data_IF_304666451131
#
_entry.id   IF_304666451131
#
_cell.length_a   1.000
_cell.length_b   1.000
_cell.length_c   1.000
_cell.angle_alpha   90.00
_cell.angle_beta   90.00
_cell.angle_gamma   90.00
#
_symmetry.space_group_name_H-M   'P 1'
#
loop_
_entity.id
_entity.type
_entity.pdbx_description
1 polymer ?
#
# COMPACT_ATOMS: atom_id res chain seq x y z
N UNK A 1 16.09 12.48 -31.30
CA UNK A 1 15.90 12.01 -29.76
C UNK A 1 15.04 10.06 -30.13
N UNK A 2 15.68 9.71 -28.83
CA UNK A 2 14.77 8.61 -28.66
C UNK A 2 13.91 9.07 -27.74
N UNK A 3 12.21 8.99 -27.98
CA UNK A 3 11.55 9.11 -26.57
C UNK A 3 12.10 8.01 -25.50
N UNK A 4 11.58 8.16 -24.59
CA UNK A 4 11.40 7.44 -22.90
C UNK A 4 10.80 6.46 -23.35
N UNK A 5 10.20 5.29 -23.00
CA UNK A 5 9.09 4.37 -22.58
C UNK A 5 9.05 4.10 -21.21
N UNK A 6 7.61 3.93 -21.37
CA UNK A 6 6.92 4.32 -19.72
C UNK A 6 7.89 2.68 -18.90
N UNK A 7 7.69 1.83 -20.13
CA UNK A 7 8.18 0.44 -19.25
C UNK A 7 9.45 0.52 -19.12
N UNK A 8 10.32 1.50 -19.50
CA UNK A 8 12.00 1.92 -18.60
C UNK A 8 11.90 2.90 -18.00
N UNK A 9 11.20 3.36 -17.84
CA UNK A 9 11.09 3.99 -16.11
C UNK A 9 10.54 3.25 -15.14
N UNK A 10 11.72 3.09 -13.89
CA UNK A 10 11.62 2.24 -12.92
C UNK A 10 11.94 3.07 -11.83
N UNK A 11 11.13 2.83 -10.83
CA UNK A 11 11.39 3.25 -9.32
C UNK A 11 11.90 2.26 -8.34
N UNK A 12 12.72 2.32 -7.69
CA UNK A 12 13.41 1.16 -7.00
C UNK A 12 13.29 1.68 -5.38
N UNK A 13 13.87 1.01 -4.47
CA UNK A 13 13.92 0.82 -2.86
C UNK A 13 15.64 0.33 -2.77
N UNK A 14 16.07 1.83 -2.09
CA UNK A 14 17.73 1.25 -1.64
C UNK A 14 17.78 -0.28 -0.80
N UNK A 15 17.77 -1.34 -1.23
CA UNK A 15 18.29 -2.27 -0.37
C UNK A 15 19.24 -2.10 0.76
N UNK A 16 19.87 -1.96 1.83
CA UNK A 16 21.19 -1.43 2.55
C UNK A 16 21.97 -3.20 2.63
N UNK A 17 20.97 -3.76 3.25
CA UNK A 17 21.48 -5.04 3.32
C UNK A 17 22.52 -5.58 2.19
N UNK A 18 21.40 -6.07 0.90
CA UNK A 18 22.28 -6.13 -0.11
C UNK A 18 22.98 -5.02 -0.80
N UNK A 19 23.53 -3.56 -0.72
CA UNK A 19 23.51 -2.72 -1.27
C UNK A 19 23.44 -2.26 -2.39
N UNK A 20 22.00 -2.62 -3.10
CA UNK A 20 21.63 -2.58 -4.38
C UNK A 20 19.91 -1.88 -4.25
N UNK A 21 19.56 -1.65 -5.38
CA UNK A 21 18.35 -1.24 -5.58
C UNK A 21 17.26 -2.41 -5.69
N UNK A 22 16.46 -2.51 -5.48
CA UNK A 22 15.45 -3.46 -5.78
C UNK A 22 14.24 -2.92 -6.22
N UNK A 23 13.91 -3.19 -7.54
CA UNK A 23 12.41 -2.61 -8.40
C UNK A 23 11.40 -2.81 -7.54
N UNK A 24 10.29 -1.90 -8.01
CA UNK A 24 9.38 -1.92 -7.58
C UNK A 24 8.60 -2.89 -8.63
N UNK A 25 8.59 -4.23 -8.33
CA UNK A 25 8.60 -5.36 -9.23
C UNK A 25 7.10 -5.38 -9.22
N UNK A 26 6.83 -5.73 -11.03
CA UNK A 26 6.07 -6.06 -11.61
C UNK A 26 4.92 -4.82 -11.68
N UNK A 27 5.20 -3.62 -11.65
CA UNK A 27 4.77 -2.27 -11.77
C UNK A 27 4.27 -2.11 -13.29
N UNK A 28 2.94 -1.47 -12.73
CA UNK A 28 1.76 -1.58 -14.19
C UNK A 28 1.79 0.09 -14.11
N UNK A 29 2.20 0.69 -13.20
CA UNK A 29 2.31 2.48 -13.60
C UNK A 29 3.42 2.67 -12.56
N UNK A 30 3.69 3.80 -12.91
CA UNK A 30 4.74 4.30 -11.55
C UNK A 30 4.21 6.39 -11.91
N UNK A 31 4.53 7.10 -11.02
CA UNK A 31 4.25 8.64 -11.23
C UNK A 31 5.23 9.37 -10.12
N UNK A 32 5.54 10.54 -10.52
CA UNK A 32 6.73 10.94 -9.62
C UNK A 32 5.99 12.57 -9.97
N UNK A 33 5.77 13.00 -8.74
CA UNK A 33 4.86 14.59 -8.73
C UNK A 33 6.20 15.46 -8.12
N UNK A 34 6.29 16.31 -8.28
CA UNK A 34 7.33 17.37 -7.85
C UNK A 34 6.77 18.65 -8.02
N UNK A 35 6.05 19.26 -6.38
CA UNK A 35 5.48 20.39 -6.07
C UNK A 35 6.47 21.81 -5.47
N UNK A 36 6.54 22.70 -6.20
CA UNK A 36 6.65 23.95 -5.51
C UNK A 36 5.43 24.65 -5.02
N UNK A 37 5.92 24.93 -3.72
CA UNK A 37 4.85 25.41 -2.79
C UNK A 37 4.71 26.99 -3.04
N UNK A 38 4.03 27.54 -3.15
CA UNK A 38 4.56 28.92 -3.86
C UNK A 38 3.40 29.96 -2.62
N UNK A 39 4.42 31.15 -2.51
CA UNK A 39 3.53 32.60 -1.84
C UNK A 39 3.27 33.45 -2.26
N UNK A 40 2.21 34.65 -2.37
CA UNK A 40 2.19 35.91 -3.18
C UNK A 40 2.88 36.73 -2.60
N UNK A 41 3.97 37.47 -3.32
CA UNK A 41 5.04 38.13 -3.37
C UNK A 41 4.20 39.72 -3.80
N UNK A 42 2.91 39.79 -3.78
CA UNK A 42 2.59 41.12 -4.86
C UNK A 42 2.53 42.02 -3.69
N UNK A 43 2.39 43.26 -4.21
CA UNK A 43 2.62 44.43 -3.63
C UNK A 43 2.35 45.70 -3.98
N UNK A 44 2.39 47.18 -3.46
CA UNK A 44 1.44 48.12 -4.39
C UNK A 44 2.36 48.68 -5.66
N UNK A 45 3.73 48.64 -5.51
CA UNK A 45 4.77 48.98 -6.13
C UNK A 45 4.61 48.54 -7.79
N UNK A 46 4.05 46.76 -7.18
CA UNK A 46 4.00 46.67 -8.96
C UNK A 46 3.12 46.72 -9.86
N UNK A 47 3.24 47.31 -11.00
CA UNK A 47 2.79 47.80 -12.42
C UNK A 47 2.02 46.31 -13.30
N UNK A 48 0.50 46.48 -12.77
CA UNK A 48 -0.57 46.08 -13.68
C UNK A 48 -0.95 44.68 -12.29
N UNK A 49 -2.01 43.96 -13.25
CA UNK A 49 -3.12 43.13 -12.29
C UNK A 49 -2.44 41.69 -12.11
N UNK A 50 -0.86 41.55 -12.35
CA UNK A 50 -0.31 39.87 -12.15
C UNK A 50 -0.02 39.51 -11.12
N UNK A 51 -0.11 38.55 -10.32
CA UNK A 51 0.20 38.07 -8.98
C UNK A 51 2.10 37.29 -9.30
N UNK A 52 2.45 37.84 -8.12
CA UNK A 52 4.28 37.49 -8.16
C UNK A 52 4.16 36.24 -7.81
N UNK A 53 4.16 35.22 -8.15
CA UNK A 53 4.37 33.78 -6.31
C UNK A 53 5.94 33.96 -6.73
N UNK A 54 6.32 33.59 -5.19
CA UNK A 54 7.41 33.49 -4.75
C UNK A 54 7.61 31.80 -4.21
N UNK A 55 8.27 30.78 -4.82
CA UNK A 55 8.45 29.25 -3.88
C UNK A 55 8.91 29.38 -2.78
N UNK A 56 8.37 29.14 -1.86
CA UNK A 56 8.35 28.90 -0.37
C UNK A 56 8.61 27.73 0.25
N UNK A 57 8.53 26.63 -0.47
CA UNK A 57 8.88 25.32 -0.03
C UNK A 57 8.74 24.49 -1.13
N UNK A 58 9.55 23.20 -1.09
CA UNK A 58 9.16 22.13 -2.74
C UNK A 58 9.28 20.99 -1.79
N UNK A 59 8.29 19.91 -2.55
CA UNK A 59 8.02 18.49 -2.14
C UNK A 59 7.71 17.69 -3.28
N UNK A 60 8.05 16.50 -2.97
CA UNK A 60 7.68 15.46 -3.77
C UNK A 60 7.02 13.95 -3.30
N UNK A 61 6.42 13.74 -3.98
CA UNK A 61 5.71 12.44 -3.88
C UNK A 61 5.71 11.18 -5.10
N UNK A 62 6.07 10.05 -4.92
CA UNK A 62 5.94 8.48 -5.61
C UNK A 62 4.65 7.87 -5.44
N UNK A 63 4.03 7.63 -6.42
CA UNK A 63 3.21 6.89 -6.49
C UNK A 63 3.55 5.46 -7.26
N UNK A 64 3.07 4.79 -6.90
CA UNK A 64 3.49 3.37 -8.05
C UNK A 64 1.89 2.21 -7.60
N UNK A 65 1.85 1.17 -8.37
CA UNK A 65 1.06 0.05 -8.92
C UNK A 65 1.73 -0.76 -9.46
N UNK A 66 1.59 -2.30 -8.86
CA UNK A 66 2.21 -3.34 -8.77
C UNK A 66 1.06 -4.83 -8.64
N UNK A 67 1.65 -5.39 -10.02
CA UNK A 67 0.90 -6.68 -9.38
C UNK A 67 1.49 -7.67 -8.66
N UNK A 68 2.98 -7.24 -8.16
CA UNK A 68 3.67 -8.13 -7.17
C UNK A 68 3.12 -7.66 -5.48
N UNK A 69 2.74 -8.84 -5.39
CA UNK A 69 2.25 -8.88 -3.34
C UNK A 69 3.06 -9.96 -2.92
N UNK A 70 4.41 -10.37 -3.32
CA UNK A 70 4.92 -11.39 -2.65
C UNK A 70 5.99 -10.81 -1.43
N UNK A 71 6.45 -9.58 -1.80
CA UNK A 71 7.31 -7.99 -0.92
C UNK A 71 5.83 -7.51 0.42
N UNK A 72 4.73 -8.06 0.17
CA UNK A 72 4.05 -7.35 1.05
C UNK A 72 4.33 -7.63 2.33
N UNK A 73 5.11 -8.50 3.25
CA UNK A 73 5.21 -8.75 4.43
C UNK A 73 6.37 -7.47 4.53
N UNK A 74 7.67 -7.42 3.25
CA UNK A 74 8.41 -6.32 3.43
C UNK A 74 8.00 -4.73 3.51
N UNK A 75 6.87 -4.42 2.66
CA UNK A 75 6.23 -2.76 2.64
C UNK A 75 5.27 -3.01 3.85
N UNK A 76 4.47 -4.05 4.92
CA UNK A 76 4.11 -3.36 6.18
C UNK A 76 5.04 -3.43 7.25
N UNK A 77 6.43 -3.79 7.02
CA UNK A 77 7.32 -3.81 8.02
C UNK A 77 7.85 -2.58 7.66
N UNK A 78 8.36 -2.18 6.55
CA UNK A 78 8.65 -0.92 6.53
C UNK A 78 7.67 0.76 6.77
N UNK A 79 6.78 0.61 6.75
CA UNK A 79 5.41 1.30 7.04
C UNK A 79 5.61 0.90 8.94
N UNK A 80 5.57 0.08 9.38
CA UNK A 80 5.66 -0.08 10.82
C UNK A 80 6.46 0.39 11.49
N UNK A 81 8.17 0.28 10.68
CA UNK A 81 8.97 1.12 11.51
C UNK A 81 9.01 2.55 11.39
N UNK A 82 8.52 3.27 10.64
CA UNK A 82 8.29 4.49 10.34
C UNK A 82 9.63 5.30 9.58
N UNK A 83 10.02 4.33 9.37
CA UNK A 83 11.75 5.11 8.80
C UNK A 83 11.84 5.34 7.21
N UNK A 84 12.59 6.52 7.13
CA UNK A 84 12.55 6.91 5.50
C UNK A 84 13.51 6.27 5.01
N UNK A 85 12.95 5.51 3.90
CA UNK A 85 13.75 4.96 2.99
C UNK A 85 14.46 5.89 1.67
N UNK A 86 15.36 5.31 1.24
CA UNK A 86 15.84 5.71 -0.08
C UNK A 86 15.20 5.36 -1.29
N UNK A 87 14.45 6.14 -1.64
CA UNK A 87 14.10 5.88 -3.12
C UNK A 87 14.86 6.45 -4.38
N UNK A 88 14.98 5.39 -5.43
CA UNK A 88 15.63 6.05 -6.93
C UNK A 88 14.36 5.91 -7.86
N UNK A 89 14.58 6.91 -8.82
CA UNK A 89 13.73 6.61 -9.91
C UNK A 89 15.05 7.21 -11.57
N UNK A 90 14.46 6.09 -12.17
CA UNK A 90 16.02 5.98 -13.46
C UNK A 90 15.23 4.89 -14.69
N UNK A 91 15.88 4.88 -15.99
CA UNK A 91 15.56 4.53 -16.93
C UNK A 91 16.37 3.52 -16.65
N UNK A 92 15.75 2.28 -17.11
CA UNK A 92 16.64 0.85 -17.04
C UNK A 92 17.09 0.81 -18.56
N UNK A 93 18.47 -0.24 -19.16
CA UNK A 93 18.81 -0.68 -19.96
C UNK A 93 17.60 -1.52 -21.04
N UNK A 94 17.07 -0.84 -22.05
CA UNK A 94 16.20 -1.46 -23.68
C UNK A 94 16.46 -3.09 -23.15
N UNK A 95 17.42 -3.54 -22.95
CA UNK A 95 18.72 -4.97 -23.38
C UNK A 95 18.01 -5.80 -22.45
N UNK A 96 17.78 -5.50 -20.83
CA UNK A 96 18.19 -6.56 -19.54
C UNK A 96 16.65 -6.24 -19.02
N UNK A 97 16.55 -5.02 -18.99
CA UNK A 97 15.12 -4.41 -18.01
C UNK A 97 16.14 -4.36 -16.61
N UNK A 98 17.64 -5.00 -15.98
CA UNK A 98 18.08 -5.00 -14.69
C UNK A 98 19.05 -4.14 -14.39
N UNK A 99 19.74 -3.23 -15.65
CA UNK A 99 20.79 -2.49 -15.32
C UNK A 99 20.25 -1.21 -15.63
N UNK A 100 20.48 -0.11 -14.75
CA UNK A 100 20.03 1.60 -15.18
C UNK A 100 20.78 1.89 -15.91
N UNK A 101 20.40 2.31 -16.53
CA UNK A 101 21.03 3.27 -17.17
C UNK A 101 21.19 4.82 -17.47
N UNK A 102 21.78 5.47 -15.64
CA UNK A 102 21.74 6.76 -15.19
C UNK A 102 21.51 7.50 -16.37
N UNK A 103 20.25 7.80 -16.55
CA UNK A 103 19.29 8.86 -17.13
C UNK A 103 19.67 10.34 -16.44
N UNK A 104 19.99 11.02 -16.96
CA UNK A 104 20.22 12.82 -16.95
C UNK A 104 19.12 13.17 -15.56
N UNK A 105 17.84 12.67 -15.77
CA UNK A 105 16.97 12.81 -15.06
C UNK A 105 16.57 12.17 -14.08
N UNK A 106 17.28 11.47 -13.18
CA UNK A 106 17.31 10.20 -12.38
C UNK A 106 17.90 11.07 -11.66
N UNK A 107 16.92 11.10 -10.17
CA UNK A 107 17.02 11.57 -8.85
C UNK A 107 17.06 10.31 -7.78
N UNK A 108 17.71 10.71 -6.89
CA UNK A 108 17.29 10.06 -5.49
C UNK A 108 16.64 10.58 -4.27
N UNK A 109 16.31 10.22 -3.36
CA UNK A 109 15.83 11.05 -2.41
C UNK A 109 15.24 10.27 -0.95
N UNK A 110 14.95 10.45 0.33
CA UNK A 110 14.70 9.77 1.29
C UNK A 110 13.16 10.35 1.11
N UNK A 111 11.99 9.08 1.25
CA UNK A 111 11.18 9.18 1.70
C UNK A 111 10.68 8.14 2.38
N UNK A 112 8.79 8.46 3.24
CA UNK A 112 7.89 7.72 3.61
C UNK A 112 7.10 6.76 3.28
N UNK A 113 6.81 5.86 3.03
CA UNK A 113 5.99 4.67 2.54
C UNK A 113 4.59 5.32 3.36
N UNK A 114 3.82 6.07 3.06
CA UNK A 114 2.86 6.49 3.70
C UNK A 114 1.31 6.03 3.36
N UNK A 115 1.41 5.46 2.44
CA UNK A 115 0.01 4.56 2.06
C UNK A 115 0.29 3.40 1.47
N UNK A 116 -0.02 1.99 2.12
CA UNK A 116 -0.18 1.07 1.16
C UNK A 116 -1.25 0.07 1.03
N UNK A 117 -2.11 0.11 -0.42
CA UNK A 117 -3.58 -0.62 -0.21
C UNK A 117 -2.98 -2.01 -0.43
N UNK A 118 -3.10 -3.09 -0.50
CA UNK A 118 -3.54 -4.36 -0.76
C UNK A 118 -4.76 -4.97 -1.72
N UNK A 119 -4.93 -5.81 -2.92
CA UNK A 119 -6.03 -5.78 -3.34
C UNK A 119 -6.18 -7.53 -3.87
N UNK A 120 -6.97 -7.68 -3.12
CA UNK A 120 -7.22 -9.29 -3.82
C UNK A 120 -8.22 -9.90 -3.67
N UNK A 121 -9.04 -10.15 -4.96
CA UNK A 121 -9.99 -10.08 -5.77
C UNK A 121 -10.28 -11.37 -6.12
N UNK A 122 -11.34 -12.14 -6.39
CA UNK A 122 -11.85 -13.47 -6.52
C UNK A 122 -11.20 -13.44 -8.34
N UNK A 123 -10.73 -14.37 -8.95
CA UNK A 123 -10.01 -14.36 -9.58
C UNK A 123 -9.77 -13.35 -10.82
N UNK A 124 -8.71 -12.89 -10.09
CA UNK A 124 -8.02 -11.37 -10.56
C UNK A 124 -6.84 -11.74 -9.68
N UNK A 125 -5.51 -11.22 -10.45
CA UNK A 125 -4.07 -11.11 -10.00
C UNK A 125 -4.15 -10.00 -8.92
N UNK A 126 -3.77 -10.44 -8.07
CA UNK A 126 -3.84 -9.53 -6.16
C UNK A 126 -2.83 -8.23 -7.18
N UNK A 127 -3.50 -6.88 -6.23
CA UNK A 127 -2.61 -5.82 -7.12
C UNK A 127 -2.27 -5.25 -5.41
N UNK A 128 -1.29 -4.36 -5.73
CA UNK A 128 -0.98 -2.86 -4.40
C UNK A 128 -0.51 -1.58 -5.35
N UNK A 129 -1.12 -0.69 -4.43
CA UNK A 129 -0.91 0.83 -4.71
C UNK A 129 0.08 0.73 -3.32
N UNK A 130 1.17 2.10 -3.48
CA UNK A 130 1.96 2.30 -2.42
C UNK A 130 2.31 3.63 -3.18
N UNK A 131 2.22 4.44 -2.09
CA UNK A 131 2.42 6.23 -2.29
C UNK A 131 3.50 6.05 -0.82
N UNK A 132 4.47 7.05 -1.93
CA UNK A 132 5.79 7.86 -0.95
C UNK A 132 5.90 9.20 -1.07
N UNK A 133 5.98 9.59 0.15
CA UNK A 133 6.15 10.73 0.54
C UNK A 133 7.88 11.28 0.97
N UNK A 134 8.34 12.05 -0.12
CA UNK A 134 9.22 12.68 0.67
C UNK A 134 9.75 13.48 1.41
N UNK A 135 11.01 13.39 2.48
CA UNK A 135 11.25 14.00 2.75
C UNK A 135 12.63 14.80 2.69
N UNK A 136 12.87 15.58 2.49
CA UNK A 136 14.50 16.55 2.41
C UNK A 136 14.36 16.58 0.61
N UNK A 137 15.83 17.18 0.51
CA UNK A 137 16.21 17.21 -0.94
C UNK A 137 16.29 16.06 -1.55
N UNK A 138 16.18 16.20 -2.70
CA UNK A 138 16.70 15.33 -3.94
C UNK A 138 17.76 15.62 -4.30
N UNK A 139 18.72 14.08 -5.18
CA UNK A 139 19.91 14.59 -5.53
C UNK A 139 19.93 13.85 -7.14
N UNK A 140 21.07 14.60 -7.44
CA UNK A 140 21.44 13.75 -8.87
C UNK A 140 21.89 12.38 -7.95
N UNK A 141 21.93 11.43 -8.85
CA UNK A 141 22.63 10.22 -8.86
C UNK A 141 23.72 10.19 -9.85
N UNK A 142 24.48 9.52 -8.24
CA UNK A 142 26.39 9.58 -8.93
C UNK A 142 26.58 8.56 -10.23
N UNK A 143 27.33 8.70 -10.87
CA UNK A 143 28.10 7.91 -11.49
C UNK A 143 28.87 6.56 -10.86
N UNK A 144 28.69 6.46 -9.43
CA UNK A 144 29.25 5.26 -9.00
C UNK A 144 28.19 4.61 -8.18
N UNK A 145 26.85 4.88 -8.46
CA UNK A 145 25.80 4.40 -7.79
C UNK A 145 25.75 3.02 -8.61
N UNK A 146 25.39 1.94 -7.55
CA UNK A 146 25.04 0.84 -7.78
C UNK A 146 24.36 0.75 -8.98
N UNK A 147 24.34 -0.35 -9.73
CA UNK A 147 23.72 -0.13 -11.34
C UNK A 147 23.02 -1.33 -11.26
N UNK A 148 23.07 -3.07 -10.78
CA UNK A 148 22.47 -3.32 -10.68
C UNK A 148 20.68 -2.91 -10.32
N UNK A 149 19.94 -3.47 -10.72
CA UNK A 149 18.49 -3.83 -10.69
C UNK A 149 17.90 -5.22 -9.93
N UNK A 150 17.87 -5.20 -8.73
CA UNK A 150 17.02 -6.76 -8.46
C UNK A 150 15.86 -6.56 -8.96
N UNK A 151 15.66 -7.84 -9.94
CA UNK A 151 14.05 -8.10 -10.36
C UNK A 151 12.88 -8.71 -9.72
N UNK A 152 12.23 -8.28 -9.05
CA UNK A 152 11.17 -9.10 -8.39
C UNK A 152 10.21 -9.04 -8.66
N UNK A 153 9.37 -10.61 -8.34
CA UNK A 153 8.00 -10.83 -8.80
C UNK A 153 7.56 -12.17 -8.77
N UNK A 154 6.63 -12.34 -8.71
CA UNK A 154 5.63 -13.38 -8.52
C UNK A 154 4.61 -12.87 -8.57
N UNK A 155 3.50 -12.52 -9.57
CA UNK A 155 2.38 -12.74 -9.01
C UNK A 155 1.31 -13.70 -8.01
N UNK A 156 0.34 -13.38 -6.98
CA UNK A 156 -0.40 -13.97 -6.66
C UNK A 156 -2.14 -13.97 -6.81
N UNK A 157 -2.43 -14.84 -7.32
CA UNK A 157 -4.07 -14.80 -7.54
C UNK A 157 -4.91 -14.28 -6.23
N UNK A 158 -5.81 -13.51 -6.18
CA UNK A 158 -6.05 -12.63 -5.06
C UNK A 158 -7.19 -14.35 -4.43
N UNK A 159 -7.55 -15.05 -4.93
CA UNK A 159 -8.40 -15.96 -4.51
C UNK A 159 -7.67 -16.88 -3.54
N UNK A 160 -6.61 -17.33 -3.59
CA UNK A 160 -5.93 -17.72 -2.77
C UNK A 160 -5.37 -16.89 -1.43
N UNK A 161 -5.83 -15.84 -1.54
CA UNK A 161 -5.53 -14.76 -0.21
C UNK A 161 -6.49 -14.68 0.66
N UNK A 162 -7.28 -14.60 1.92
CA UNK A 162 -8.33 -14.98 2.63
C UNK A 162 -8.24 -14.09 3.92
N UNK A 163 -9.20 -13.37 4.18
CA UNK A 163 -9.14 -13.07 5.41
C UNK A 163 -9.77 -14.16 6.34
N UNK A 164 -9.54 -13.95 7.76
CA UNK A 164 -10.09 -14.94 8.84
C UNK A 164 -9.73 -14.04 9.94
N UNK A 165 -11.14 -14.48 10.42
CA UNK A 165 -11.50 -13.74 11.65
C UNK A 165 -11.57 -14.49 12.65
N UNK A 166 -11.47 -13.99 14.17
CA UNK A 166 -11.96 -14.67 15.56
C UNK A 166 -13.04 -14.54 15.69
N UNK A 167 -13.30 -15.36 16.95
CA UNK A 167 -14.72 -15.00 17.70
C UNK A 167 -14.73 -13.54 18.85
N UNK A 168 -13.45 -13.39 18.81
CA UNK A 168 -13.12 -12.22 20.08
C UNK A 168 -11.60 -11.59 19.87
N UNK A 169 -11.30 -10.93 21.05
CA UNK A 169 -9.73 -10.86 20.79
C UNK A 169 -8.70 -11.62 21.30
N UNK A 170 -9.46 -12.74 21.62
CA UNK A 170 -8.46 -14.00 22.07
C UNK A 170 -8.37 -15.06 21.47
N UNK A 171 -9.00 -15.26 21.11
CA UNK A 171 -9.54 -16.41 20.06
C UNK A 171 -8.43 -16.56 18.84
N UNK A 172 -7.72 -17.28 18.31
CA UNK A 172 -6.31 -17.39 16.89
C UNK A 172 -8.04 -17.14 15.96
N UNK A 173 -7.72 -16.37 14.92
CA UNK A 173 -8.33 -16.25 13.35
C UNK A 173 -8.42 -17.30 12.96
N UNK A 174 -9.35 -18.34 13.01
CA UNK A 174 -9.37 -19.47 12.26
C UNK A 174 -10.23 -19.97 10.78
N UNK A 175 -11.51 -18.72 11.36
CA UNK A 175 -12.39 -18.87 10.29
C UNK A 175 -12.36 -17.79 9.06
N UNK A 176 -12.44 -18.19 7.81
CA UNK A 176 -12.47 -17.39 6.95
C UNK A 176 -14.06 -16.77 6.32
N UNK A 177 -14.39 -15.52 6.01
CA UNK A 177 -15.62 -14.93 5.85
C UNK A 177 -16.09 -15.81 4.46
N UNK A 178 -17.03 -16.71 4.41
CA UNK A 178 -18.08 -17.74 3.95
C UNK A 178 -18.27 -16.51 2.52
N UNK A 179 -17.92 -17.42 1.31
CA UNK A 179 -18.69 -16.35 0.41
C UNK A 179 -17.33 -15.09 -0.36
N UNK A 180 -16.18 -14.86 0.33
CA UNK A 180 -15.68 -13.96 -0.33
C UNK A 180 -15.77 -13.35 -1.93
N UNK A 181 -15.94 -12.21 -1.78
CA UNK A 181 -15.85 -11.48 -3.33
C UNK A 181 -14.24 -10.91 -3.64
N UNK A 182 -14.31 -9.92 -2.69
CA UNK A 182 -12.75 -8.96 -2.40
C UNK A 182 -12.21 -8.79 -1.33
N UNK A 183 -11.19 -8.69 -0.79
CA UNK A 183 -10.50 -8.09 0.44
C UNK A 183 -9.34 -7.07 -0.32
N UNK A 184 -9.31 -6.17 0.66
CA UNK A 184 -8.54 -4.80 0.32
C UNK A 184 -7.76 -4.94 2.12
N UNK A 185 -7.16 -4.29 2.05
CA UNK A 185 -5.95 -4.25 3.62
C UNK A 185 -5.32 -2.65 3.37
N UNK A 186 -5.66 -1.36 3.93
CA UNK A 186 -4.99 -0.76 3.82
C UNK A 186 -4.54 -0.23 4.84
N UNK A 187 -3.35 0.29 4.76
CA UNK A 187 -2.49 0.70 6.10
C UNK A 187 -1.92 2.21 5.37
N UNK A 188 -1.93 3.00 6.61
CA UNK A 188 -1.66 4.53 6.19
C UNK A 188 -0.65 5.01 7.51
N UNK A 189 0.30 5.74 7.04
CA UNK A 189 1.86 6.47 7.99
C UNK A 189 1.29 8.08 8.24
N UNK A 190 0.33 8.53 9.28
CA UNK A 190 0.08 10.36 8.84
C UNK A 190 1.78 10.67 9.22
N UNK A 191 1.98 11.37 8.30
CA UNK A 191 3.35 12.65 8.14
C UNK A 191 2.95 13.75 8.82
N UNK A 192 3.44 14.41 9.28
CA UNK A 192 3.67 15.98 10.02
C UNK A 192 4.72 17.18 9.05
N UNK A 193 4.49 17.82 9.00
CA UNK A 193 5.46 18.74 8.05
C UNK A 193 6.27 18.78 9.54
N UNK A 194 7.61 18.86 9.52
CA UNK A 194 8.53 19.32 10.73
C UNK A 194 9.50 20.29 10.02
N UNK A 195 9.83 21.00 9.16
CA UNK A 195 10.11 21.93 8.36
C UNK A 195 10.68 22.65 9.28
N UNK A 196 11.60 23.49 9.71
CA UNK A 196 11.86 25.22 10.43
C UNK A 196 12.60 25.71 9.72
N UNK A 197 12.93 27.39 10.15
CA UNK A 197 13.73 27.94 9.88
C UNK A 197 15.10 28.00 10.01
N UNK A 198 15.75 26.79 10.31
CA UNK A 198 17.03 26.21 10.69
C UNK A 198 17.10 24.94 9.63
N UNK A 199 16.26 24.53 8.88
CA UNK A 199 16.01 23.51 7.75
C UNK A 199 17.09 24.20 6.25
N UNK A 200 18.13 23.60 5.77
CA UNK A 200 18.92 23.35 4.68
C UNK A 200 18.17 23.54 3.58
N UNK A 201 17.80 24.41 2.90
CA UNK A 201 17.09 24.49 1.67
C UNK A 201 15.82 24.92 1.85
N UNK A 202 15.09 24.62 0.61
CA UNK A 202 13.17 24.49 0.30
C UNK A 202 12.79 23.74 0.43
N UNK A 203 13.21 22.73 0.87
CA UNK A 203 12.85 21.49 0.60
C UNK A 203 11.65 20.89 1.96
N UNK A 204 10.82 20.18 1.88
CA UNK A 204 10.08 20.01 3.27
C UNK A 204 10.57 18.58 3.93
N UNK A 205 10.45 18.64 5.20
CA UNK A 205 11.08 17.63 5.68
C UNK A 205 9.68 17.04 6.83
N UNK A 206 10.05 15.39 6.61
CA UNK A 206 8.39 14.96 6.70
C UNK A 206 8.52 14.14 8.42
N UNK A 207 7.93 13.98 9.18
CA UNK A 207 7.93 13.37 10.42
C UNK A 207 6.83 12.60 10.66
N UNK A 208 6.85 11.04 11.04
CA UNK A 208 5.66 10.10 11.32
C UNK A 208 5.01 10.11 12.29
N UNK A 209 4.14 10.10 12.41
CA UNK A 209 3.47 10.46 14.03
C UNK A 209 2.43 9.34 14.33
N UNK A 210 1.55 8.72 13.35
CA UNK A 210 0.51 7.44 13.50
C UNK A 210 0.40 6.72 12.67
N UNK A 211 0.06 5.53 12.98
CA UNK A 211 0.23 4.76 12.16
C UNK A 211 -1.24 4.03 11.56
N UNK A 212 -2.35 3.86 10.77
CA UNK A 212 -3.34 3.19 11.11
C UNK A 212 -4.02 2.10 9.55
N UNK A 213 -4.59 1.53 9.93
CA UNK A 213 -5.04 0.26 9.08
C UNK A 213 -6.75 0.27 9.02
N UNK A 214 -7.02 -0.18 7.87
CA UNK A 214 -8.36 -0.58 7.47
C UNK A 214 -8.71 -2.20 6.82
N UNK A 215 -9.67 -2.65 7.25
CA UNK A 215 -9.97 -3.85 5.89
C UNK A 215 -11.20 -3.54 5.77
N UNK A 216 -11.29 -3.83 4.38
CA UNK A 216 -12.23 -3.97 3.51
C UNK A 216 -12.85 -4.88 2.81
N UNK A 217 -13.69 -6.23 2.95
CA UNK A 217 -14.31 -7.22 2.54
C UNK A 217 -15.64 -7.14 1.98
N UNK A 218 -15.92 -7.94 0.69
CA UNK A 218 -17.56 -8.08 0.16
C UNK A 218 -18.10 -9.62 -0.25
N UNK A 219 -18.83 -10.01 0.34
CA UNK A 219 -19.28 -11.55 0.16
C UNK A 219 -20.60 -11.31 -0.48
N UNK A 220 -21.08 -12.71 -1.20
CA UNK A 220 -22.28 -13.04 -1.35
C UNK A 220 -23.36 -13.44 -0.13
N UNK A 221 -23.96 -12.91 -0.36
CA UNK A 221 -25.46 -13.47 1.05
C UNK A 221 -25.66 -14.78 0.54
N UNK A 222 -26.02 -15.72 1.16
CA UNK A 222 -26.75 -16.91 1.35
C UNK A 222 -27.50 -17.59 1.72
N UNK A 223 -28.56 -17.80 1.27
CA UNK A 223 -29.74 -18.32 2.08
C UNK A 223 -29.97 -19.66 2.35
N UNK A 224 -30.37 -19.72 3.40
CA UNK A 224 -30.82 -21.58 3.57
C UNK A 224 -29.64 -22.50 3.92
N UNK A 225 -28.60 -22.42 3.52
CA UNK A 225 -28.03 -23.23 3.23
C UNK A 225 -27.31 -23.54 5.00
N UNK A 226 -27.67 -24.47 5.45
CA UNK A 226 -26.94 -24.92 6.46
C UNK A 226 -25.48 -24.99 6.40
N UNK A 227 -24.61 -24.04 6.95
CA UNK A 227 -23.24 -24.14 6.55
C UNK A 227 -22.61 -25.39 7.32
N UNK A 228 -22.90 -26.37 7.22
CA UNK A 228 -22.46 -27.37 8.04
C UNK A 228 -21.81 -28.04 7.38
N UNK A 229 -21.76 -28.39 5.84
CA UNK A 229 -20.73 -28.65 4.94
C UNK A 229 -19.44 -27.83 4.16
N UNK A 230 -19.51 -26.83 5.46
CA UNK A 230 -18.21 -25.41 5.24
C UNK A 230 -17.40 -24.94 6.55
N UNK A 231 -16.86 -26.42 7.04
CA UNK A 231 -16.18 -26.36 8.36
C UNK A 231 -15.05 -25.24 8.02
N UNK A 232 -15.35 -23.70 9.03
CA UNK A 232 -14.38 -23.04 8.93
C UNK A 232 -14.58 -21.53 8.17
N UNK A 233 -15.90 -21.34 7.84
CA UNK A 233 -16.08 -21.01 6.94
C UNK A 233 -17.03 -19.40 8.60
N UNK A 234 -17.09 -17.93 8.23
CA UNK A 234 -17.85 -17.69 8.75
C UNK A 234 -19.43 -17.19 8.21
N UNK A 235 -20.26 -17.27 8.12
CA UNK A 235 -21.47 -16.70 8.05
C UNK A 235 -22.06 -15.09 8.37
N UNK A 236 -23.25 -14.41 7.28
CA UNK A 236 -23.48 -13.28 7.30
C UNK A 236 -23.78 -13.10 8.57
N UNK A 237 -25.19 -14.43 9.62
CA UNK A 237 -25.37 -13.97 10.89
C UNK A 237 -23.97 -14.28 11.61
N UNK A 238 -22.91 -14.72 11.47
CA UNK A 238 -21.43 -14.22 12.32
C UNK A 238 -20.99 -12.98 12.26
N UNK A 239 -21.21 -12.28 11.01
CA UNK A 239 -20.41 -11.27 10.74
C UNK A 239 -21.34 -10.10 11.47
N UNK A 240 -22.70 -10.25 11.55
CA UNK A 240 -23.61 -9.29 12.05
C UNK A 240 -23.62 -9.40 13.48
N UNK A 241 -23.27 -10.88 14.20
CA UNK A 241 -22.90 -10.63 15.82
C UNK A 241 -21.88 -10.06 16.20
N UNK A 242 -20.93 -10.37 15.40
CA UNK A 242 -19.40 -9.40 15.24
C UNK A 242 -19.88 -7.93 15.60
N UNK A 243 -20.59 -7.49 14.35
CA UNK A 243 -21.16 -5.88 14.54
C UNK A 243 -21.80 -5.41 15.78
N UNK A 244 -22.84 -6.50 16.14
CA UNK A 244 -23.52 -6.39 17.30
C UNK A 244 -23.11 -5.87 18.74
N UNK A 245 -21.96 -7.06 18.98
CA UNK A 245 -21.30 -7.13 20.19
C UNK A 245 -20.15 -5.79 20.30
N UNK A 246 -19.83 -5.07 19.10
CA UNK A 246 -19.01 -3.84 18.97
C UNK A 246 -17.70 -3.98 19.61
N UNK A 247 -16.71 -5.16 19.99
CA UNK A 247 -15.87 -5.45 20.39
C UNK A 247 -14.77 -5.93 19.32
N UNK A 248 -13.72 -5.87 20.03
CA UNK A 248 -12.24 -6.11 18.69
C UNK A 248 -12.15 -7.79 18.56
N UNK A 249 -11.91 -7.82 17.21
CA UNK A 249 -11.71 -9.42 17.49
C UNK A 249 -10.50 -9.24 16.65
N UNK A 250 -9.47 -10.77 16.30
CA UNK A 250 -8.55 -11.03 15.85
C UNK A 250 -8.61 -11.59 14.56
N UNK A 251 -7.70 -11.01 13.69
CA UNK A 251 -8.09 -11.49 12.06
C UNK A 251 -6.25 -11.89 11.86
N UNK A 252 -6.39 -12.55 10.74
CA UNK A 252 -5.16 -12.48 9.98
C UNK A 252 -5.23 -12.56 8.38
N UNK A 253 -4.98 -11.79 7.48
CA UNK A 253 -4.34 -12.38 6.27
C UNK A 253 -3.88 -13.46 6.06
N UNK A 254 -3.70 -14.71 4.83
CA UNK A 254 -3.23 -15.61 5.18
C UNK A 254 -3.47 -15.93 3.49
N UNK A 255 -2.40 -16.66 3.12
CA UNK A 255 -2.27 -17.62 1.51
C UNK A 255 -3.02 -18.74 2.33
N UNK A 256 -4.16 -19.23 1.49
CA UNK A 256 -4.49 -20.82 1.39
C UNK A 256 -4.21 -21.91 0.34
N UNK A 257 -3.57 -22.78 0.74
CA UNK A 257 -2.48 -24.12 -0.58
C UNK A 257 -3.68 -24.45 -1.56
N UNK A 258 -4.68 -24.10 -1.93
CA UNK A 258 -5.57 -24.43 -3.28
C UNK A 258 -6.70 -23.86 -3.45
N UNK A 259 -7.75 -24.29 -4.45
CA UNK A 259 -9.08 -24.01 -4.42
C UNK A 259 -9.91 -24.24 -3.53
N UNK A 260 -11.01 -23.71 -3.17
CA UNK A 260 -11.72 -24.11 -1.95
C UNK A 260 -11.02 -24.31 -0.60
N UNK A 261 -9.68 -24.26 -0.63
CA UNK A 261 -8.92 -24.37 0.63
C UNK A 261 -9.55 -23.16 1.65
N UNK A 262 -9.67 -23.61 3.11
CA UNK A 262 -9.94 -22.81 4.43
C UNK A 262 -8.89 -22.77 4.79
N UNK A 263 -7.84 -23.84 4.92
CA UNK A 263 -6.46 -23.73 6.50
C UNK A 263 -5.58 -22.66 5.50
N UNK A 264 -5.40 -22.16 6.51
CA UNK A 264 -3.85 -20.86 6.28
C UNK A 264 -2.51 -22.13 6.31
N UNK A 265 -1.88 -21.74 4.92
CA UNK A 265 -0.67 -22.33 4.86
C UNK A 265 0.39 -21.73 5.30
N UNK A 266 0.43 -20.04 4.96
CA UNK A 266 1.03 -18.89 5.23
C UNK A 266 0.29 -17.62 5.56
N UNK A 267 0.71 -17.12 6.90
CA UNK A 267 0.26 -16.14 7.24
C UNK A 267 0.76 -14.89 6.55
N UNK A 268 0.50 -13.26 6.09
CA UNK A 268 1.18 -12.51 5.62
C UNK A 268 1.10 -11.65 6.55
N UNK A 269 -0.22 -10.94 7.60
CA UNK A 269 -0.28 -10.13 8.49
C UNK A 269 -1.44 -10.46 9.32
N UNK A 270 -1.60 -10.31 10.88
CA UNK A 270 -2.66 -10.34 11.85
C UNK A 270 -2.06 -8.78 12.74
N UNK A 271 -3.71 -8.99 13.49
CA UNK A 271 -3.89 -8.07 14.51
C UNK A 271 -5.36 -8.09 15.11
N UNK A 272 -5.40 -7.21 15.60
CA UNK A 272 -6.84 -7.01 16.01
C UNK A 272 -7.85 -5.91 15.12
N UNK A 273 -9.22 -6.13 14.83
CA UNK A 273 -10.04 -4.92 14.24
C UNK A 273 -10.95 -4.83 15.13
N UNK A 274 -12.12 -3.65 14.70
CA UNK A 274 -13.57 -3.53 15.26
C UNK A 274 -14.49 -3.12 14.15
N UNK A 275 -15.32 -3.95 14.07
CA UNK A 275 -16.65 -4.46 12.58
C UNK A 275 -16.98 -2.84 12.83
N UNK A 276 -16.61 -1.64 12.21
CA UNK A 276 -17.17 -0.25 12.15
C UNK A 276 -18.68 0.05 10.93
N UNK A 277 -18.62 -1.05 9.96
CA UNK A 277 -19.73 -0.89 9.10
C UNK A 277 -19.81 -2.15 8.52
N UNK A 278 -21.35 -2.59 8.22
CA UNK A 278 -21.78 -3.57 7.49
C UNK A 278 -23.05 -3.15 6.80
N UNK A 279 -23.01 -3.10 5.26
CA UNK A 279 -23.43 -2.83 4.48
C UNK A 279 -24.40 -4.10 3.89
N UNK A 280 -25.83 -4.08 3.83
CA UNK A 280 -26.53 -4.91 3.11
C UNK A 280 -26.99 -4.55 1.65
N UNK A 281 -26.61 -5.46 0.58
CA UNK A 281 -27.35 -5.30 -0.87
C UNK A 281 -28.12 -6.09 -1.16
N UNK A 282 -29.04 -5.98 -1.65
CA UNK A 282 -30.25 -6.58 -2.18
C UNK A 282 -30.46 -6.36 -3.79
N UNK A 283 -29.92 -6.26 -4.75
CA UNK A 283 -30.37 -5.69 -6.00
C UNK A 283 -31.68 -6.41 -6.55
N UNK A 284 -31.82 -6.14 -7.44
CA UNK A 284 -33.20 -6.86 -8.14
C UNK A 284 -32.48 -7.41 -9.50
N UNK A 285 -32.79 -8.82 -9.04
CA UNK A 285 -32.34 -9.44 -10.08
C UNK A 285 -31.08 -10.18 -10.22
N UNK A 286 -30.11 -9.77 -9.04
CA UNK A 286 -29.00 -10.21 -8.60
C UNK A 286 -28.76 -11.10 -7.73
N UNK A 287 -27.51 -11.08 -7.47
CA UNK A 287 -27.08 -11.90 -6.22
C UNK A 287 -26.81 -10.31 -4.86
N UNK A 288 -27.80 -11.16 -4.18
CA UNK A 288 -27.28 -10.50 -3.19
C UNK A 288 -26.01 -10.30 -2.20
N UNK A 289 -25.06 -9.30 -1.86
CA UNK A 289 -24.31 -9.24 -1.35
C UNK A 289 -23.95 -8.36 0.11
N UNK A 290 -23.00 -8.44 0.82
CA UNK A 290 -22.93 -7.74 1.46
C UNK A 290 -20.90 -7.22 1.64
N UNK A 291 -20.45 -6.03 2.67
CA UNK A 291 -19.56 -5.28 2.43
C UNK A 291 -19.34 -5.14 4.04
N UNK A 292 -18.12 -5.17 4.59
CA UNK A 292 -18.00 -5.47 5.63
C UNK A 292 -16.57 -4.14 5.64
N UNK A 293 -16.56 -3.27 6.57
CA UNK A 293 -15.59 -2.42 6.81
C UNK A 293 -14.79 -2.82 8.77
N UNK A 294 -14.02 -3.09 8.48
CA UNK A 294 -12.82 -3.22 9.78
C UNK A 294 -11.99 -2.00 10.11
N UNK A 295 -12.17 -1.52 11.46
CA UNK A 295 -10.83 -0.56 11.08
C UNK A 295 -10.07 -1.19 12.17
N UNK A 296 -8.79 -1.09 12.08
CA UNK A 296 -7.58 -1.52 13.68
C UNK A 296 -7.79 -0.90 14.29
N UNK A 297 -7.34 -1.90 15.85
CA UNK A 297 -7.40 -1.92 16.88
C UNK A 297 -5.96 -2.14 17.58
N UNK A 298 -5.19 -1.29 17.97
CA UNK A 298 -3.76 -1.63 18.17
C UNK A 298 -2.87 -2.35 17.13
N UNK A 299 -1.68 -2.23 17.66
CA UNK A 299 -0.82 -2.67 16.41
C UNK A 299 -0.99 -4.08 15.73
N UNK A 300 -0.69 -4.00 14.58
CA UNK A 300 -0.10 -5.49 13.61
C UNK A 300 0.69 -5.79 13.55
N UNK A 301 1.04 -7.12 13.68
CA UNK A 301 1.86 -8.32 13.29
C UNK A 301 2.11 -8.75 12.00
N UNK A 302 3.73 -8.83 11.47
CA UNK A 302 3.66 -9.23 9.88
C UNK A 302 4.09 -10.58 10.27
N UNK A 303 3.71 -11.55 9.35
CA UNK A 303 4.43 -12.37 9.68
C UNK A 303 6.39 -12.78 9.35
N UNK A 304 6.60 -13.26 9.96
CA UNK A 304 8.27 -13.64 9.39
C UNK A 304 8.83 -14.46 8.63
#
# INVERSE_FOLDING_TARGET
MATLKGQNFRICIFDSTAEKYKVIGMATGCTVTLTNNTDDASHKDIVGAAAMPTVISKSWQVSCESLNVADAAAMLTAIKLMQPMTLIWDETSTTDNQTRAKATFARKGQAFLNDVVFQFDDRTNSQKQLQFQGSGPLQTVAASEATQIIPLGSYTNGQFVRLFLGSDNTAAPSTVIAAAKSLSLHVSLTLEDATTKDTAGDWQIQEPTAISYDISTSALMRSGETITSQVGAKSLADIEAIYEAGTPVKWKIANVGGDNNRTASSTIVSGSVILTQLTLNGPNRQNADYTAQLNGYGDYTVAA
#
